data_IF_689876280638
#
_entry.id   IF_689876280638
#
_cell.length_a   1.000
_cell.length_b   1.000
_cell.length_c   1.000
_cell.angle_alpha   90.00
_cell.angle_beta   90.00
_cell.angle_gamma   90.00
#
_symmetry.space_group_name_H-M   'P 1'
#
loop_
_entity.id
_entity.type
_entity.pdbx_description
1 polymer ?
#
# COMPACT_ATOMS: atom_id res chain seq x y z
N UNK A 1 -19.79 5.65 12.93
CA UNK A 1 -18.64 6.47 13.83
C UNK A 1 -18.43 7.26 12.30
N UNK A 2 -18.89 9.17 12.73
CA UNK A 2 -18.15 9.93 11.40
C UNK A 2 -16.69 10.26 11.18
N UNK A 3 -16.90 10.77 10.26
CA UNK A 3 -15.08 11.41 9.64
C UNK A 3 -14.56 11.95 11.32
N UNK A 4 -15.34 12.96 11.72
CA UNK A 4 -14.49 13.57 12.94
C UNK A 4 -14.20 12.95 14.12
N UNK A 5 -15.31 12.01 14.25
CA UNK A 5 -15.34 10.88 15.52
C UNK A 5 -14.02 9.86 14.83
N UNK A 6 -14.02 9.63 14.30
CA UNK A 6 -12.38 8.93 13.68
C UNK A 6 -11.34 9.85 13.60
N UNK A 7 -11.63 10.96 13.45
CA UNK A 7 -10.03 11.52 13.40
C UNK A 7 -9.62 11.88 14.96
N UNK A 8 -10.67 12.02 15.71
CA UNK A 8 -10.31 12.49 17.47
C UNK A 8 -9.79 10.94 17.82
N UNK A 9 -10.48 9.88 17.32
CA UNK A 9 -10.22 8.74 17.88
C UNK A 9 -8.77 8.05 17.59
N UNK A 10 -8.32 8.47 16.53
CA UNK A 10 -7.05 7.35 16.19
C UNK A 10 -6.13 8.32 16.94
N UNK A 11 -4.82 7.66 16.96
CA UNK A 11 -3.55 8.33 17.25
C UNK A 11 -2.50 7.15 16.73
N UNK A 12 -0.81 7.57 16.68
CA UNK A 12 -0.35 7.06 16.19
C UNK A 12 0.55 6.39 17.53
N UNK A 13 -0.17 4.94 17.29
CA UNK A 13 -0.29 3.58 18.28
C UNK A 13 1.83 3.23 18.18
N UNK A 14 2.15 3.28 19.05
CA UNK A 14 3.84 2.71 19.36
C UNK A 14 3.90 1.31 19.62
N UNK A 15 2.52 0.57 20.16
CA UNK A 15 3.07 -0.81 20.37
C UNK A 15 1.91 -1.16 19.75
N UNK A 16 1.93 -2.76 19.01
CA UNK A 16 0.93 -3.66 18.77
C UNK A 16 0.96 -4.89 19.53
N UNK A 17 -0.21 -5.37 19.34
CA UNK A 17 -0.61 -6.60 19.85
C UNK A 17 0.16 -7.81 18.61
N UNK A 18 1.20 -8.65 19.15
CA UNK A 18 1.80 -8.73 18.53
C UNK A 18 1.06 -10.51 18.06
N UNK A 19 0.02 -11.22 19.16
CA UNK A 19 -0.85 -12.10 18.45
C UNK A 19 -2.24 -11.78 18.05
N UNK A 20 -2.33 -11.09 17.52
CA UNK A 20 -3.54 -10.61 16.47
C UNK A 20 -3.29 -10.74 15.36
N UNK A 21 -3.70 -11.35 13.93
CA UNK A 21 -3.37 -11.12 12.97
C UNK A 21 -4.05 -11.05 12.17
N UNK A 22 -4.40 -10.19 10.86
CA UNK A 22 -5.14 -9.58 9.94
C UNK A 22 -6.17 -10.86 9.06
N UNK A 23 -7.15 -11.48 8.75
CA UNK A 23 -7.47 -12.23 7.89
C UNK A 23 -7.30 -11.93 6.36
N UNK A 24 -7.50 -13.20 5.61
CA UNK A 24 -7.13 -12.38 4.00
C UNK A 24 -8.22 -11.42 3.43
N UNK A 25 -9.59 -11.78 3.96
CA UNK A 25 -10.51 -10.81 3.34
C UNK A 25 -10.23 -9.09 3.85
N UNK A 26 -9.28 -9.25 5.13
CA UNK A 26 -8.73 -8.11 5.67
C UNK A 26 -8.23 -7.20 4.36
N UNK A 27 -6.84 -8.30 4.41
CA UNK A 27 -5.66 -8.31 3.36
C UNK A 27 -6.53 -7.45 2.17
N UNK A 28 -7.10 -8.51 1.64
CA UNK A 28 -7.60 -7.85 -0.26
C UNK A 28 -8.79 -6.90 0.09
N UNK A 29 -9.08 -6.61 1.23
CA UNK A 29 -9.67 -5.15 0.88
C UNK A 29 -8.40 -4.23 1.30
N UNK A 30 -7.59 -3.92 1.88
CA UNK A 30 -6.30 -2.95 1.95
C UNK A 30 -5.65 -3.14 0.24
N UNK A 31 -5.39 -4.53 -0.24
CA UNK A 31 -5.32 -4.50 -1.55
C UNK A 31 -6.08 -3.60 -2.30
N UNK A 32 -7.18 -3.47 -2.38
CA UNK A 32 -8.59 -2.88 -3.37
C UNK A 32 -8.19 -1.19 -3.14
N UNK A 33 -7.68 -0.72 -1.36
CA UNK A 33 -7.99 0.25 -0.94
C UNK A 33 -6.57 0.83 -2.01
N UNK A 34 -5.65 0.11 -1.61
CA UNK A 34 -4.24 0.66 -2.42
C UNK A 34 -4.39 0.86 -3.87
N UNK A 35 -4.68 -0.18 -4.41
CA UNK A 35 -5.32 -0.35 -6.25
C UNK A 35 -6.74 1.22 -6.69
N UNK A 36 -7.42 1.70 -5.91
CA UNK A 36 -8.19 2.52 -5.93
C UNK A 36 -7.92 3.94 -5.56
N UNK A 37 -6.52 4.10 -4.74
CA UNK A 37 -6.05 4.91 -4.49
C UNK A 37 -6.04 6.08 -5.64
N UNK A 38 -6.09 7.40 -5.15
CA UNK A 38 -5.67 8.20 -6.89
C UNK A 38 -4.42 8.58 -6.68
N UNK A 39 -3.64 8.43 -8.18
CA UNK A 39 -2.48 9.42 -8.00
C UNK A 39 -1.94 9.82 -9.06
N UNK A 40 -0.70 10.56 -9.16
CA UNK A 40 -0.46 12.12 -10.09
C UNK A 40 -0.59 10.99 -11.56
N UNK A 41 -1.48 12.35 -12.24
CA UNK A 41 -2.01 12.23 -13.29
C UNK A 41 -2.88 10.44 -13.64
N UNK A 42 -2.94 10.04 -12.58
CA UNK A 42 -3.53 8.46 -12.86
C UNK A 42 -2.25 7.27 -13.36
N UNK A 43 -1.47 7.61 -13.20
CA UNK A 43 0.32 6.63 -13.81
C UNK A 43 -0.11 5.59 -13.19
N UNK A 44 0.01 5.54 -11.81
CA UNK A 44 0.23 4.28 -10.38
C UNK A 44 1.45 3.90 -10.37
N UNK A 45 2.35 4.83 -10.53
CA UNK A 45 4.09 4.61 -10.67
C UNK A 45 4.26 4.00 -9.25
N UNK A 46 3.42 3.19 -8.25
CA UNK A 46 4.00 2.36 -7.34
C UNK A 46 3.78 1.07 -7.54
N UNK A 47 3.95 0.26 -6.33
CA UNK A 47 3.83 -1.16 -6.04
C UNK A 47 4.09 -1.16 -4.74
N UNK A 48 3.13 -2.44 -4.31
CA UNK A 48 2.74 -2.59 -3.22
C UNK A 48 3.50 -4.03 -2.89
N UNK A 49 4.25 -3.96 -1.84
CA UNK A 49 4.84 -5.36 -1.26
C UNK A 49 4.27 -5.31 0.31
N UNK A 50 3.84 -6.85 0.43
CA UNK A 50 3.04 -7.16 1.37
C UNK A 50 3.91 -8.53 2.21
N UNK A 51 4.43 -8.09 3.19
CA UNK A 51 5.18 -8.92 4.42
C UNK A 51 4.58 -9.83 5.82
N UNK A 52 4.33 -10.98 5.45
CA UNK A 52 4.11 -11.86 6.83
C UNK A 52 5.23 -12.58 7.25
N UNK A 53 6.42 -12.66 6.82
CA UNK A 53 7.38 -12.86 7.09
C UNK A 53 8.02 -12.85 8.73
N UNK A 54 7.64 -13.13 9.47
CA UNK A 54 7.86 -12.73 10.78
C UNK A 54 9.40 -12.18 10.77
N UNK A 55 10.24 -13.41 10.47
CA UNK A 55 11.73 -13.13 10.12
C UNK A 55 12.40 -11.96 9.42
N UNK A 56 11.40 -11.90 8.75
CA UNK A 56 11.81 -10.68 7.88
C UNK A 56 11.79 -9.34 8.51
N UNK A 57 10.08 -8.97 9.23
CA UNK A 57 9.52 -8.04 9.81
C UNK A 57 10.76 -7.87 10.88
N UNK A 58 11.36 -8.62 11.64
CA UNK A 58 12.47 -8.31 12.68
C UNK A 58 13.54 -8.03 12.10
N UNK A 59 14.16 -8.30 11.28
CA UNK A 59 15.21 -7.61 10.62
C UNK A 59 15.24 -6.17 9.94
N UNK A 60 13.86 -6.01 9.38
CA UNK A 60 13.78 -4.76 8.97
C UNK A 60 13.99 -3.86 10.30
N UNK A 61 13.49 -4.06 11.47
CA UNK A 61 13.15 -3.21 12.69
C UNK A 61 14.50 -2.27 12.38
N UNK A 62 15.52 -2.90 12.37
CA UNK A 62 17.14 -1.76 12.78
C UNK A 62 17.10 -1.10 11.40
N UNK A 63 16.41 -0.89 9.82
CA UNK A 63 16.27 -0.55 8.93
C UNK A 63 15.07 0.56 9.32
N UNK A 64 13.91 0.59 10.24
CA UNK A 64 12.92 1.52 10.51
C UNK A 64 13.28 2.02 11.84
N UNK A 65 14.48 2.88 11.48
CA UNK A 65 14.62 3.53 13.10
C UNK A 65 14.30 3.06 14.27
N UNK A 66 14.23 1.81 14.38
CA UNK A 66 14.15 0.73 15.62
C UNK A 66 12.87 0.84 16.40
N UNK A 67 11.97 1.08 15.17
CA UNK A 67 10.30 0.89 15.35
C UNK A 67 9.70 -0.51 15.73
N UNK A 68 9.97 -0.64 16.98
CA UNK A 68 8.91 -2.36 16.90
C UNK A 68 7.89 -2.79 16.35
N UNK A 69 7.12 -1.64 16.34
CA UNK A 69 5.88 -1.79 15.02
C UNK A 69 6.18 -2.92 13.84
N UNK A 70 6.90 -2.09 13.24
CA UNK A 70 7.22 -3.19 12.05
C UNK A 70 7.27 -4.92 12.40
N UNK A 71 7.95 -5.05 13.72
CA UNK A 71 7.76 -6.99 14.06
C UNK A 71 6.96 -6.99 13.88
N UNK A 72 5.93 -5.90 15.44
CA UNK A 72 4.84 -6.63 16.11
C UNK A 72 3.11 -6.63 14.83
N UNK A 73 3.98 -5.81 13.84
CA UNK A 73 2.40 -5.71 13.01
C UNK A 73 1.77 -7.26 12.11
N UNK A 74 0.62 -7.42 12.23
CA UNK A 74 0.20 -8.83 11.34
C UNK A 74 1.20 -8.56 10.20
N UNK A 75 1.07 -8.19 9.01
CA UNK A 75 1.90 -7.68 7.65
C UNK A 75 2.29 -6.24 7.99
N UNK A 76 3.02 -6.43 7.30
CA UNK A 76 3.98 -5.05 6.72
C UNK A 76 3.84 -4.68 4.99
N UNK A 77 3.37 -3.58 4.90
CA UNK A 77 3.21 -3.00 3.52
C UNK A 77 4.21 -2.03 3.21
N UNK A 78 4.79 -2.26 2.60
CA UNK A 78 5.80 -1.61 1.85
C UNK A 78 5.48 -1.22 0.86
N UNK A 79 5.17 0.15 0.60
CA UNK A 79 4.68 1.07 -1.00
C UNK A 79 6.11 1.46 -1.83
N UNK A 80 6.41 0.71 -2.79
CA UNK A 80 7.65 1.36 -3.72
C UNK A 80 7.20 2.37 -4.73
N UNK A 81 8.33 2.64 -5.29
CA UNK A 81 8.20 4.01 -5.96
C UNK A 81 8.79 3.49 -7.16
N UNK A 82 8.35 3.61 -8.76
CA UNK A 82 9.39 3.20 -9.90
C UNK A 82 10.40 4.90 -9.96
N UNK A 83 11.56 4.04 -10.14
CA UNK A 83 12.25 4.97 -10.01
C UNK A 83 13.18 5.59 -11.22
N UNK A 84 12.46 5.06 -12.42
CA UNK A 84 11.97 5.70 -13.97
C UNK A 84 10.76 5.62 -14.36
N UNK A 85 10.61 6.73 -14.81
CA UNK A 85 9.01 7.07 -15.50
C UNK A 85 9.05 7.62 -17.05
N UNK A 86 9.11 6.28 -17.82
CA UNK A 86 9.52 6.99 -19.16
C UNK A 86 8.68 6.80 -19.92
N UNK A 87 8.31 7.35 -21.41
CA UNK A 87 7.22 7.41 -22.61
C UNK A 87 6.91 6.10 -22.33
N UNK A 88 7.61 4.78 -22.97
CA UNK A 88 7.11 3.56 -22.65
C UNK A 88 5.94 3.28 -21.09
N UNK A 89 6.22 3.36 -20.31
CA UNK A 89 5.27 3.72 -19.41
C UNK A 89 4.00 4.73 -19.54
N UNK A 90 4.45 5.67 -19.72
CA UNK A 90 3.10 6.55 -19.93
C UNK A 90 2.11 6.00 -21.50
N UNK A 91 2.75 5.19 -22.31
CA UNK A 91 2.49 4.85 -23.73
C UNK A 91 1.52 3.37 -22.99
N UNK A 92 1.83 2.75 -22.16
CA UNK A 92 1.27 1.37 -21.88
C UNK A 92 0.45 1.70 -20.70
N UNK A 93 0.19 3.22 -19.99
CA UNK A 93 -1.06 3.50 -18.89
C UNK A 93 -1.83 3.92 -20.19
N UNK A 94 -1.71 4.67 -21.30
CA UNK A 94 -2.82 4.75 -22.29
C UNK A 94 -3.29 3.79 -23.07
N UNK A 95 -2.98 2.92 -23.04
CA UNK A 95 -3.26 1.55 -23.78
C UNK A 95 -3.72 0.87 -22.62
N UNK A 96 -3.79 0.31 -21.95
CA UNK A 96 -4.51 0.39 -20.64
C UNK A 96 -5.83 0.87 -20.48
N UNK A 97 -5.80 2.10 -20.84
CA UNK A 97 -7.28 2.76 -20.18
C UNK A 97 -7.97 3.02 -21.19
N UNK A 98 -7.47 2.83 -22.82
CA UNK A 98 -8.32 2.45 -24.18
C UNK A 98 -9.13 0.96 -23.63
N UNK A 99 -8.18 0.10 -23.11
CA UNK A 99 -8.68 -1.18 -23.00
C UNK A 99 -9.72 -1.31 -22.52
N UNK A 100 -9.54 -0.92 -20.93
CA UNK A 100 -10.51 -0.67 -19.71
C UNK A 100 -11.95 0.24 -20.06
N UNK A 101 -11.54 1.41 -21.12
CA UNK A 101 -12.72 2.35 -21.27
C UNK A 101 -13.33 2.32 -22.86
N UNK A 102 -12.31 1.39 -23.59
CA UNK A 102 -12.83 1.26 -24.96
C UNK A 102 -12.76 2.65 -25.74
N UNK A 103 -11.82 3.75 -25.22
CA UNK A 103 -12.15 4.79 -25.93
C UNK A 103 -11.21 4.90 -27.52
N UNK A 104 -11.89 5.72 -28.22
CA UNK A 104 -11.02 5.34 -29.38
C UNK A 104 -9.46 6.29 -29.37
N UNK A 105 -8.72 6.00 -30.73
CA UNK A 105 -7.72 6.72 -30.79
C UNK A 105 -7.51 7.98 -31.59
N UNK A 106 -7.55 8.86 -30.27
CA UNK A 106 -7.57 10.49 -30.76
C UNK A 106 -5.72 11.07 -30.39
#
# INVERSE_FOLDING_TARGET
>A
MNSIENLEWRYAVKKFDDQKFLQETQIDTLKQAFNLTATSYGLQPIKLLIIKNKKIQQQLVTHSWNQEQISQASHLFVICVDTKLDESDIDKYFDKVKEIRNTPDE
#
